data_IF_567024202302
#
_entry.id   IF_567024202302
#
_cell.length_a   1.000
_cell.length_b   1.000
_cell.length_c   1.000
_cell.angle_alpha   90.00
_cell.angle_beta   90.00
_cell.angle_gamma   90.00
#
_symmetry.space_group_name_H-M   'P 1'
#
loop_
_entity.id
_entity.type
_entity.pdbx_description
1 polymer ?
#
# COMPACT_ATOMS: atom_id res chain seq x y z
N UNK A 1 -32.25 -3.51 28.72
CA UNK A 1 -31.86 -4.23 29.49
C UNK A 1 -30.94 -3.75 30.51
N UNK A 2 -30.88 -3.00 31.08
CA UNK A 2 -29.75 -1.86 31.85
C UNK A 2 -30.22 -1.72 33.48
N UNK A 3 -30.06 -3.06 33.94
CA UNK A 3 -29.78 -2.80 35.42
C UNK A 3 -29.60 -3.58 36.21
N UNK A 4 -28.10 -3.71 35.72
CA UNK A 4 -27.58 -4.70 36.61
C UNK A 4 -26.21 -3.97 37.05
N UNK A 5 -25.57 -2.98 36.61
CA UNK A 5 -24.22 -2.21 37.01
C UNK A 5 -24.76 -1.14 37.91
N UNK A 6 -25.61 -1.15 38.95
CA UNK A 6 -25.71 -0.18 39.95
C UNK A 6 -25.57 -0.55 41.16
N UNK A 7 -25.97 -2.21 41.61
CA UNK A 7 -25.79 -3.17 42.75
C UNK A 7 -24.44 -3.76 43.10
N UNK A 8 -23.57 -3.53 42.25
CA UNK A 8 -22.86 -4.63 42.23
C UNK A 8 -21.11 -3.42 43.47
N UNK A 9 -21.39 -2.15 42.52
CA UNK A 9 -20.93 -1.08 43.61
C UNK A 9 -21.19 -1.05 45.22
N UNK A 10 -22.47 -1.24 45.17
CA UNK A 10 -23.13 -1.08 46.58
C UNK A 10 -22.83 -2.10 47.30
N UNK A 11 -22.50 -3.03 46.98
CA UNK A 11 -22.07 -4.19 47.76
C UNK A 11 -20.54 -4.52 47.97
N UNK A 12 -19.96 -3.83 47.18
CA UNK A 12 -18.72 -3.70 47.34
C UNK A 12 -18.00 -2.83 48.89
N UNK A 13 -18.81 -1.64 48.35
CA UNK A 13 -18.20 -0.59 49.48
C UNK A 13 -19.16 -1.04 50.85
N UNK A 14 -20.15 -1.41 50.92
CA UNK A 14 -20.86 -1.82 52.03
C UNK A 14 -19.19 -2.93 52.77
N UNK A 15 -18.85 -4.01 52.07
CA UNK A 15 -18.15 -4.93 52.35
C UNK A 15 -16.99 -4.13 53.01
N UNK A 16 -16.30 -3.54 52.17
CA UNK A 16 -14.70 -2.56 52.51
C UNK A 16 -15.32 -2.20 53.86
N UNK A 17 -16.57 -1.25 54.07
CA UNK A 17 -16.43 -0.33 55.56
C UNK A 17 -16.92 -1.55 56.38
N UNK A 18 -17.34 -2.44 56.26
CA UNK A 18 -17.39 -3.12 57.35
C UNK A 18 -15.75 -4.22 57.90
N UNK A 19 -15.05 -4.05 56.52
CA UNK A 19 -13.64 -4.29 57.21
C UNK A 19 -12.87 -3.74 58.02
N UNK A 20 -13.45 -1.96 57.40
CA UNK A 20 -12.19 -0.80 57.78
C UNK A 20 -13.19 -0.54 59.55
N UNK A 21 -14.35 -1.05 59.49
CA UNK A 21 -15.00 -0.75 60.88
C UNK A 21 -14.23 -2.06 61.57
N UNK A 22 -14.19 -3.28 61.29
CA UNK A 22 -13.53 -4.76 62.15
C UNK A 22 -12.27 -3.97 62.48
N UNK A 23 -11.38 -2.95 61.65
CA UNK A 23 -10.09 -3.26 61.82
C UNK A 23 -9.63 -1.76 62.70
N UNK A 24 -10.83 -0.91 62.98
CA UNK A 24 -11.04 0.20 63.49
C UNK A 24 -11.26 -0.31 65.27
N UNK A 25 -12.18 -1.06 65.13
CA UNK A 25 -12.29 -1.89 66.57
C UNK A 25 -11.20 -2.67 67.26
N UNK A 26 -10.31 -3.37 66.32
CA UNK A 26 -8.95 -3.77 66.36
C UNK A 26 -7.68 -2.44 66.80
N UNK A 27 -7.90 -1.58 66.54
CA UNK A 27 -7.39 -0.06 66.41
C UNK A 27 -7.93 0.07 68.02
N UNK A 28 -9.08 0.12 68.35
CA UNK A 28 -9.36 0.60 69.60
C UNK A 28 -8.81 0.16 70.93
N UNK A 29 -8.69 -1.11 70.63
CA UNK A 29 -7.64 -1.74 71.80
C UNK A 29 -6.11 -1.60 71.80
N UNK A 30 -5.75 -0.82 71.21
CA UNK A 30 -4.09 -0.71 71.01
C UNK A 30 -4.61 0.85 71.81
N UNK A 31 -5.62 1.40 71.74
CA UNK A 31 -5.71 2.65 72.82
C UNK A 31 -4.85 2.15 74.31
N UNK A 32 -5.31 1.30 74.91
CA UNK A 32 -5.09 0.62 75.98
C UNK A 32 -3.85 0.56 76.05
N UNK A 33 -2.54 0.38 74.72
CA UNK A 33 -1.27 0.31 74.96
C UNK A 33 -0.63 1.81 75.06
N UNK A 34 -1.65 3.22 74.64
CA UNK A 34 -1.03 4.14 74.88
C UNK A 34 -1.15 4.92 76.13
N UNK A 35 -1.62 3.76 76.78
CA UNK A 35 -1.60 4.07 78.74
C UNK A 35 -0.31 3.62 79.62
N UNK A 36 0.24 2.76 78.61
CA UNK A 36 1.63 1.98 79.07
C UNK A 36 2.99 2.78 78.51
N UNK A 37 3.59 2.92 80.35
CA UNK A 37 4.85 3.90 80.41
C UNK A 37 5.49 4.58 78.83
N UNK A 38 6.73 5.45 79.15
CA UNK A 38 7.27 5.87 78.40
C UNK A 38 7.68 5.20 77.26
N UNK A 39 8.18 4.17 77.60
CA UNK A 39 8.58 3.20 76.11
C UNK A 39 7.69 2.74 75.25
N UNK A 40 6.53 2.54 75.79
CA UNK A 40 5.39 2.22 74.57
C UNK A 40 5.09 3.24 73.49
N UNK A 41 4.95 4.38 73.89
CA UNK A 41 4.82 5.77 73.44
C UNK A 41 6.03 5.87 72.10
N UNK A 42 7.48 5.52 72.54
CA UNK A 42 8.26 5.87 71.73
C UNK A 42 8.34 4.49 70.76
N UNK A 43 8.07 2.96 71.41
CA UNK A 43 7.80 2.35 70.03
C UNK A 43 6.79 2.86 69.20
N UNK A 44 5.86 2.77 69.70
CA UNK A 44 4.33 3.12 68.87
C UNK A 44 4.75 4.31 67.83
N UNK A 45 5.81 5.43 68.28
CA UNK A 45 6.10 6.34 67.23
C UNK A 45 7.39 5.93 66.50
N UNK A 46 8.22 5.29 67.22
CA UNK A 46 9.54 4.85 66.18
C UNK A 46 8.83 3.91 65.07
N UNK A 47 7.63 2.81 64.95
CA UNK A 47 6.89 2.24 64.74
C UNK A 47 6.34 2.90 63.51
N UNK A 48 5.20 3.56 63.69
CA UNK A 48 4.89 4.72 62.96
C UNK A 48 5.74 5.32 61.79
N UNK A 49 6.78 5.96 62.34
CA UNK A 49 7.75 6.52 61.65
C UNK A 49 8.68 5.23 60.50
N UNK A 50 8.84 4.39 60.87
CA UNK A 50 9.31 3.18 60.14
C UNK A 50 8.23 2.85 58.72
N UNK A 51 7.07 2.41 59.66
CA UNK A 51 5.76 2.28 58.30
C UNK A 51 5.67 3.12 57.54
N UNK A 52 5.50 4.53 57.99
CA UNK A 52 5.49 5.76 56.74
C UNK A 52 6.64 6.25 56.06
N UNK A 53 7.77 5.35 56.39
CA UNK A 53 9.27 5.93 55.14
C UNK A 53 9.10 4.85 54.29
N UNK A 54 8.83 3.02 54.79
CA UNK A 54 8.27 1.81 53.48
C UNK A 54 7.39 2.35 52.74
N UNK A 55 6.21 2.74 53.36
CA UNK A 55 5.40 3.49 52.45
C UNK A 55 5.71 4.40 51.25
N UNK A 56 6.25 5.58 51.90
CA UNK A 56 6.90 6.46 50.75
C UNK A 56 8.09 5.66 49.81
N UNK A 57 8.70 4.81 50.05
CA UNK A 57 9.47 4.31 49.14
C UNK A 57 8.86 3.48 48.43
N UNK A 58 7.84 2.72 48.83
CA UNK A 58 7.26 1.46 47.89
C UNK A 58 6.50 2.29 46.85
N UNK A 59 5.75 3.47 47.02
CA UNK A 59 5.39 4.39 46.34
C UNK A 59 5.94 4.98 45.40
N UNK A 60 7.30 5.47 45.76
CA UNK A 60 8.10 5.90 44.69
C UNK A 60 8.67 4.51 43.60
N UNK A 61 8.92 3.12 44.19
CA UNK A 61 9.34 2.01 43.72
C UNK A 61 8.88 1.68 42.60
N UNK A 62 7.01 1.63 43.12
CA UNK A 62 5.83 1.01 42.49
C UNK A 62 5.91 1.99 41.17
N UNK A 63 6.31 3.38 41.61
CA UNK A 63 5.95 4.29 40.17
C UNK A 63 7.06 4.38 39.21
N UNK A 64 8.41 4.20 39.68
CA UNK A 64 9.55 4.51 39.13
C UNK A 64 9.30 3.13 38.10
N UNK A 65 9.20 1.36 38.61
CA UNK A 65 9.46 0.21 37.87
C UNK A 65 7.81 0.62 36.92
N UNK A 66 6.82 1.31 37.24
CA UNK A 66 5.82 1.42 36.28
C UNK A 66 5.86 1.92 35.18
N UNK A 67 6.71 3.07 35.26
CA UNK A 67 7.37 4.57 34.43
C UNK A 67 8.38 3.39 33.28
N UNK A 68 9.86 3.07 34.29
CA UNK A 68 10.63 2.41 33.58
C UNK A 68 9.97 1.15 32.55
N UNK A 69 8.92 0.38 33.22
CA UNK A 69 8.53 -0.82 32.33
C UNK A 69 7.67 -0.39 30.97
N UNK A 70 6.74 0.78 31.36
CA UNK A 70 5.85 1.57 29.95
C UNK A 70 6.49 1.78 29.27
N UNK A 71 8.12 2.91 29.40
CA UNK A 71 9.14 3.41 28.36
C UNK A 71 9.39 2.40 27.70
N UNK A 72 9.96 1.09 28.24
CA UNK A 72 10.59 0.10 27.94
C UNK A 72 9.65 -0.95 26.87
N UNK A 73 8.29 -1.27 27.32
CA UNK A 73 7.57 -1.31 26.33
C UNK A 73 6.83 -0.45 25.42
N UNK A 74 7.21 0.94 24.98
CA UNK A 74 6.58 1.67 24.29
C UNK A 74 8.23 1.69 23.20
N UNK A 75 9.07 2.22 23.66
CA UNK A 75 10.02 1.90 23.15
C UNK A 75 10.22 0.67 22.22
N UNK A 76 10.11 -0.82 22.94
CA UNK A 76 10.37 -1.99 21.73
C UNK A 76 9.05 -1.97 20.79
N UNK A 77 7.59 -1.66 20.74
CA UNK A 77 6.33 -1.48 20.32
C UNK A 77 6.50 -0.70 19.15
N UNK A 78 7.34 0.87 19.63
CA UNK A 78 7.38 1.53 18.43
C UNK A 78 9.07 1.29 17.48
N UNK A 79 9.93 0.68 17.97
CA UNK A 79 11.06 -0.01 17.19
C UNK A 79 10.47 -1.30 16.12
N UNK A 80 9.48 -1.95 16.95
CA UNK A 80 8.73 -3.01 16.15
C UNK A 80 7.88 -2.47 15.04
N UNK A 81 6.74 -1.42 15.48
CA UNK A 81 5.81 -0.84 14.52
C UNK A 81 6.83 0.11 13.07
N UNK A 82 7.66 0.61 13.39
CA UNK A 82 9.05 1.22 12.64
C UNK A 82 9.58 0.10 11.86
N UNK A 83 10.08 -0.75 12.39
CA UNK A 83 10.33 -2.06 11.38
C UNK A 83 9.27 -2.66 10.84
N UNK A 84 8.70 -2.82 11.04
CA UNK A 84 7.40 -3.58 10.17
C UNK A 84 7.37 -2.48 9.27
N UNK A 85 6.48 -1.07 9.22
CA UNK A 85 6.31 0.09 8.37
C UNK A 85 7.21 -0.21 7.58
N UNK A 86 8.67 0.05 7.64
CA UNK A 86 9.93 0.36 6.75
C UNK A 86 9.61 -0.68 5.65
N UNK A 87 9.62 -2.20 6.42
CA UNK A 87 9.29 -3.48 5.47
C UNK A 87 8.53 -3.39 4.56
N UNK A 88 7.29 -2.79 4.91
CA UNK A 88 5.92 -2.91 3.89
C UNK A 88 6.13 -1.75 3.03
N UNK A 89 6.61 -1.21 3.49
CA UNK A 89 6.91 0.18 2.45
C UNK A 89 7.78 -0.41 1.13
N UNK A 90 8.91 -0.72 1.70
CA UNK A 90 9.99 -1.59 0.94
C UNK A 90 9.27 -3.02 -0.25
N UNK A 91 8.03 -3.52 0.18
CA UNK A 91 7.68 -4.42 -0.48
C UNK A 91 6.33 -3.95 -1.15
N UNK A 92 5.97 -2.90 -0.84
CA UNK A 92 4.90 -1.53 -1.92
C UNK A 92 5.72 -1.17 -2.89
N UNK A 93 7.14 -0.54 -2.46
CA UNK A 93 7.92 -0.31 -3.96
C UNK A 93 8.12 -1.54 -4.74
N UNK A 94 8.75 -2.42 -4.17
CA UNK A 94 8.99 -3.23 -4.85
C UNK A 94 7.75 -4.25 -5.93
N UNK A 95 6.42 -3.90 -5.07
CA UNK A 95 5.52 -4.70 -5.70
C UNK A 95 5.25 -3.68 -7.07
N UNK A 96 5.01 -1.89 -7.06
CA UNK A 96 5.10 -1.19 -7.33
C UNK A 96 6.20 -1.19 -8.62
N UNK A 97 7.61 -1.59 -8.59
CA UNK A 97 8.20 -1.64 -9.18
C UNK A 97 8.01 -3.17 -10.03
N UNK A 98 8.07 -4.06 -9.89
CA UNK A 98 7.38 -5.52 -10.52
C UNK A 98 5.94 -4.92 -11.56
N UNK A 99 4.73 -4.78 -10.75
CA UNK A 99 3.85 -4.27 -12.02
C UNK A 99 4.86 -3.18 -13.02
N UNK A 100 5.62 -2.99 -13.05
CA UNK A 100 5.86 -1.58 -13.71
C UNK A 100 6.74 -2.20 -15.15
N UNK A 101 7.66 -3.06 -14.57
CA UNK A 101 8.54 -3.94 -15.26
C UNK A 101 7.38 -4.89 -16.14
N UNK A 102 6.31 -5.57 -16.00
CA UNK A 102 5.35 -5.91 -16.24
C UNK A 102 4.55 -5.14 -17.36
N UNK A 103 4.54 -3.75 -17.35
CA UNK A 103 3.48 -2.84 -17.84
C UNK A 103 4.74 -2.60 -19.02
N UNK A 104 5.46 -2.44 -18.83
CA UNK A 104 6.93 -2.10 -19.85
C UNK A 104 6.80 -3.21 -20.83
N UNK A 105 6.87 -4.71 -20.47
CA UNK A 105 7.53 -5.71 -21.40
C UNK A 105 6.17 -6.03 -21.66
N UNK A 106 4.76 -5.43 -21.79
CA UNK A 106 3.46 -5.59 -22.85
C UNK A 106 2.95 -4.33 -23.22
N UNK A 107 3.74 -3.34 -23.62
CA UNK A 107 3.75 -2.00 -23.60
C UNK A 107 4.83 -2.41 -25.48
N UNK A 108 6.18 -2.62 -24.37
CA UNK A 108 7.14 -3.07 -25.79
C UNK A 108 6.64 -4.46 -26.68
N UNK A 109 6.10 -5.03 -26.48
CA UNK A 109 5.71 -6.87 -26.92
C UNK A 109 4.61 -5.97 -27.97
N UNK A 110 3.38 -5.11 -27.48
CA UNK A 110 2.73 -4.45 -28.39
C UNK A 110 3.26 -3.68 -29.47
N UNK A 111 4.11 -2.72 -28.68
CA UNK A 111 4.79 -1.57 -30.13
C UNK A 111 5.75 -2.44 -30.77
N UNK A 112 6.35 -3.66 -30.44
CA UNK A 112 7.20 -4.81 -31.16
C UNK A 112 6.39 -5.56 -31.83
N UNK A 113 5.35 -5.69 -31.89
CA UNK A 113 4.11 -6.63 -32.63
C UNK A 113 4.00 -5.78 -33.85
N UNK A 114 3.54 -3.81 -33.56
CA UNK A 114 3.08 -3.15 -34.40
C UNK A 114 4.03 -2.52 -35.77
N UNK A 115 5.31 -2.75 -34.52
CA UNK A 115 6.33 -2.24 -35.74
C UNK A 115 7.56 -3.15 -36.52
N UNK A 116 6.84 -4.65 -36.12
CA UNK A 116 7.04 -5.80 -36.80
C UNK A 116 6.71 -5.40 -38.69
N UNK A 117 5.28 -4.85 -38.97
CA UNK A 117 4.92 -4.53 -40.14
C UNK A 117 6.12 -3.83 -41.04
N UNK A 118 7.18 -3.34 -40.16
CA UNK A 118 8.24 -2.19 -40.74
C UNK A 118 9.46 -2.57 -40.56
N UNK A 119 9.53 -4.41 -40.50
CA UNK A 119 11.09 -5.04 -40.64
C UNK A 119 11.95 -5.20 -41.69
N UNK A 120 12.89 -4.49 -42.13
CA UNK A 120 13.33 -4.51 -43.10
C UNK A 120 14.08 -5.75 -43.08
N UNK A 121 14.40 -6.85 -43.86
CA UNK A 121 15.18 -8.00 -43.77
C UNK A 121 15.92 -7.62 -44.81
N UNK A 122 17.64 -7.83 -44.58
CA UNK A 122 18.51 -7.03 -44.77
C UNK A 122 19.23 -8.85 -44.91
N UNK A 123 19.30 -9.08 -46.13
CA UNK A 123 20.81 -10.56 -46.59
C UNK A 123 21.62 -9.83 -46.92
N UNK A 124 22.40 -9.79 -45.90
CA UNK A 124 24.26 -9.46 -46.27
C UNK A 124 24.37 -10.88 -46.72
N UNK A 125 24.86 -11.63 -47.84
CA UNK A 125 25.89 -12.40 -48.38
C UNK A 125 27.01 -12.13 -48.21
N UNK A 126 27.68 -13.07 -46.96
CA UNK A 126 28.75 -13.29 -47.09
C UNK A 126 29.61 -14.22 -47.51
N UNK A 127 30.48 -14.20 -48.42
CA UNK A 127 31.66 -15.11 -49.28
C UNK A 127 32.16 -15.69 -48.11
N UNK A 128 32.50 -16.95 -48.08
CA UNK A 128 32.43 -17.72 -47.37
C UNK A 128 34.37 -17.96 -48.08
N UNK A 129 35.37 -17.66 -47.33
CA UNK A 129 37.00 -18.03 -47.84
C UNK A 129 37.33 -19.61 -47.38
N UNK A 130 37.35 -20.50 -48.02
CA UNK A 130 37.48 -21.99 -47.35
C UNK A 130 38.89 -22.02 -47.96
N UNK A 131 39.89 -22.24 -46.51
CA UNK A 131 41.49 -22.40 -46.27
C UNK A 131 41.20 -23.86 -46.65
N UNK A 132 41.78 -24.06 -48.23
CA UNK A 132 42.50 -25.59 -48.66
C UNK A 132 43.87 -25.24 -48.87
N UNK A 133 44.98 -25.83 -47.80
CA UNK A 133 46.08 -25.77 -48.08
C UNK A 133 46.51 -24.22 -48.06
N UNK A 134 46.39 -23.31 -47.13
CA UNK A 134 47.12 -22.85 -46.91
C UNK A 134 46.52 -20.78 -47.99
N UNK A 135 46.43 -21.11 -48.71
CA UNK A 135 46.36 -19.91 -50.14
C UNK A 135 44.47 -20.09 -50.27
N UNK A 136 44.77 -18.29 -49.90
CA UNK A 136 43.09 -17.93 -49.78
C UNK A 136 42.52 -17.56 -50.98
N UNK A 137 42.06 -18.80 -51.88
CA UNK A 137 41.00 -18.85 -53.30
C UNK A 137 39.65 -18.25 -52.85
N UNK A 138 39.48 -16.63 -53.32
CA UNK A 138 38.07 -16.63 -53.79
C UNK A 138 37.79 -17.32 -54.95
N UNK A 139 37.31 -18.50 -54.61
CA UNK A 139 36.29 -19.84 -55.59
C UNK A 139 35.05 -18.81 -56.01
N UNK A 140 35.05 -18.09 -57.13
CA UNK A 140 34.51 -17.00 -58.14
C UNK A 140 32.78 -18.47 -58.37
N UNK A 141 31.86 -17.73 -57.84
CA UNK A 141 30.53 -18.29 -58.48
C UNK A 141 30.51 -19.28 -58.22
N UNK A 142 28.99 -19.44 -57.62
CA UNK A 142 28.23 -20.61 -57.45
C UNK A 142 28.11 -21.47 -56.26
N UNK A 143 29.19 -21.92 -55.39
CA UNK A 143 29.20 -22.87 -54.99
C UNK A 143 29.57 -22.65 -53.04
N UNK A 144 29.35 -21.92 -53.07
CA UNK A 144 30.05 -20.87 -51.56
C UNK A 144 28.99 -20.21 -50.84
N UNK A 145 27.90 -19.19 -51.01
CA UNK A 145 26.90 -18.56 -50.78
C UNK A 145 26.04 -18.44 -50.01
N UNK A 146 26.44 -18.91 -48.70
CA UNK A 146 25.19 -19.06 -47.39
C UNK A 146 24.95 -17.76 -47.23
N UNK A 147 23.78 -18.10 -47.69
CA UNK A 147 22.36 -16.72 -47.33
C UNK A 147 22.23 -16.21 -46.01
N UNK A 148 23.10 -15.40 -44.98
CA UNK A 148 22.54 -15.19 -43.58
C UNK A 148 21.91 -14.27 -43.81
N UNK A 149 20.62 -14.23 -43.83
CA UNK A 149 19.55 -12.96 -43.31
C UNK A 149 19.78 -12.72 -42.07
N UNK A 150 20.16 -11.69 -41.44
CA UNK A 150 19.98 -10.95 -40.31
C UNK A 150 18.82 -9.99 -40.13
N UNK A 151 18.04 -10.31 -39.38
CA UNK A 151 16.87 -8.86 -39.39
C UNK A 151 17.17 -7.72 -38.44
N UNK A 152 17.47 -7.07 -38.54
CA UNK A 152 17.92 -5.48 -38.19
C UNK A 152 16.91 -4.67 -37.93
N UNK A 153 16.37 -4.39 -36.37
CA UNK A 153 15.31 -4.16 -35.85
C UNK A 153 15.85 -2.07 -35.92
N UNK A 154 15.06 -1.62 -37.35
CA UNK A 154 15.56 -0.19 -37.81
C UNK A 154 14.78 1.21 -36.56
N UNK A 155 13.99 0.61 -35.60
CA UNK A 155 13.28 1.21 -34.57
C UNK A 155 14.07 1.60 -33.25
N UNK A 156 13.79 2.99 -33.31
CA UNK A 156 14.96 3.48 -31.92
C UNK A 156 13.39 3.69 -31.09
N UNK A 157 12.93 2.58 -30.01
CA UNK A 157 11.73 2.64 -29.50
C UNK A 157 12.36 3.72 -27.86
N UNK A 158 11.39 4.71 -27.78
CA UNK A 158 11.69 5.73 -26.90
C UNK A 158 11.37 5.33 -25.15
N UNK A 159 10.58 3.46 -25.48
CA UNK A 159 10.92 2.73 -24.23
C UNK A 159 11.96 2.13 -24.47
N UNK A 160 12.32 1.85 -23.14
CA UNK A 160 13.51 0.49 -22.96
C UNK A 160 13.77 -1.09 -23.89
N UNK A 161 14.99 -1.24 -24.22
CA UNK A 161 15.14 -2.38 -25.08
C UNK A 161 14.64 -3.31 -24.45
N UNK A 162 14.66 -4.32 -24.95
CA UNK A 162 14.51 -5.80 -24.89
C UNK A 162 15.51 -6.01 -23.69
N UNK A 163 16.92 -5.74 -23.91
CA UNK A 163 17.89 -5.76 -23.39
C UNK A 163 17.68 -5.18 -21.95
N UNK A 164 17.46 -4.05 -21.82
CA UNK A 164 17.34 -3.09 -20.76
C UNK A 164 16.06 -3.60 -19.48
N UNK A 165 14.84 -4.04 -20.08
CA UNK A 165 13.86 -5.07 -19.47
C UNK A 165 14.38 -6.25 -18.80
N UNK A 166 15.38 -6.69 -19.28
CA UNK A 166 15.57 -8.01 -18.93
C UNK A 166 17.03 -8.04 -17.68
N UNK A 167 17.75 -6.68 -17.77
CA UNK A 167 18.75 -6.11 -16.82
C UNK A 167 17.90 -5.54 -15.73
N UNK A 168 16.41 -4.80 -16.12
CA UNK A 168 15.60 -4.25 -15.03
C UNK A 168 14.95 -5.59 -14.04
N UNK A 169 15.15 -6.44 -15.15
CA UNK A 169 14.16 -7.89 -14.09
C UNK A 169 15.27 -8.41 -13.11
N UNK A 170 16.91 -8.60 -14.09
CA UNK A 170 17.53 -9.64 -13.01
C UNK A 170 17.97 -8.52 -12.03
N UNK A 171 17.51 -6.93 -12.05
CA UNK A 171 17.93 -6.32 -10.64
C UNK A 171 17.03 -6.23 -9.49
N UNK A 172 15.74 -6.73 -10.31
CA UNK A 172 14.31 -6.57 -9.00
C UNK A 172 14.59 -7.52 -8.41
N UNK A 173 14.71 -9.04 -9.19
CA UNK A 173 14.97 -10.06 -8.48
C UNK A 173 16.15 -10.54 -7.74
N UNK A 174 16.85 -9.55 -7.50
CA UNK A 174 18.23 -9.58 -7.08
C UNK A 174 17.65 -8.88 -5.12
N UNK A 175 17.03 -7.79 -5.59
CA UNK A 175 16.54 -6.99 -4.56
C UNK A 175 15.18 -8.01 -3.61
N UNK A 176 14.51 -8.73 -4.25
CA UNK A 176 13.53 -9.73 -3.33
C UNK A 176 14.44 -10.36 -2.51
N UNK A 177 14.13 -10.81 -1.39
CA UNK A 177 14.24 -11.60 -0.59
C UNK A 177 13.24 -12.58 0.45
N UNK A 178 14.05 -13.24 0.45
CA UNK A 178 12.78 -14.38 1.42
C UNK A 178 12.26 -13.76 3.11
N UNK A 179 11.54 -14.11 3.56
CA UNK A 179 11.55 -13.56 4.39
C UNK A 179 12.53 -14.19 5.90
N UNK A 180 13.08 -14.86 5.86
CA UNK A 180 14.83 -15.15 6.25
C UNK A 180 16.00 -14.18 5.64
N UNK A 181 16.07 -13.16 4.67
CA UNK A 181 16.90 -12.55 4.05
C UNK A 181 17.46 -13.08 2.99
N UNK A 182 17.25 -14.35 2.83
CA UNK A 182 17.60 -15.13 1.34
C UNK A 182 17.44 -14.79 0.20
N UNK A 183 18.14 -15.17 -1.09
CA UNK A 183 17.59 -14.73 -2.12
C UNK A 183 16.43 -16.00 -2.62
N UNK A 184 14.84 -14.95 -3.11
CA UNK A 184 13.87 -15.85 -3.41
C UNK A 184 14.08 -17.10 -4.81
N UNK A 185 13.66 -18.25 -3.98
CA UNK A 185 13.01 -19.18 -5.28
C UNK A 185 12.80 -18.84 -6.97
N UNK A 186 13.33 -19.38 -7.82
CA UNK A 186 12.97 -19.22 -9.16
C UNK A 186 11.24 -19.73 -9.30
N UNK A 187 10.71 -20.32 -8.60
CA UNK A 187 9.23 -20.84 -8.58
C UNK A 187 8.31 -19.46 -7.90
N UNK A 188 8.77 -18.96 -7.00
CA UNK A 188 8.15 -17.83 -5.63
C UNK A 188 8.53 -17.08 -6.58
N UNK A 189 9.63 -16.49 -7.97
CA UNK A 189 9.59 -15.56 -8.30
C UNK A 189 8.80 -15.89 -9.79
N UNK A 190 8.59 -16.28 -10.23
CA UNK A 190 7.41 -16.96 -11.39
C UNK A 190 6.03 -16.81 -10.72
N UNK A 191 5.74 -16.81 -9.53
CA UNK A 191 4.56 -16.60 -9.41
C UNK A 191 4.02 -15.66 -8.84
N UNK A 192 5.27 -14.76 -8.58
CA UNK A 192 4.92 -12.55 -8.26
C UNK A 192 4.72 -12.55 -9.62
N UNK A 193 5.39 -12.94 -10.72
CA UNK A 193 5.50 -12.06 -12.13
C UNK A 193 4.27 -12.86 -12.67
N UNK A 194 3.87 -13.96 -12.50
CA UNK A 194 2.16 -14.37 -12.90
C UNK A 194 1.31 -13.05 -12.36
N UNK A 195 1.46 -12.86 -10.79
CA UNK A 195 0.81 -12.29 -10.72
C UNK A 195 0.53 -10.52 -10.75
N UNK A 196 1.60 -10.29 -11.22
CA UNK A 196 2.03 -8.56 -11.67
C UNK A 196 1.26 -8.65 -13.13
N UNK A 197 1.90 -9.88 -13.99
CA UNK A 197 0.97 -9.80 -15.31
C UNK A 197 -0.17 -9.53 -15.05
N UNK A 198 -0.99 -10.29 -14.21
CA UNK A 198 -2.38 -10.30 -13.87
C UNK A 198 -3.30 -9.19 -13.86
N UNK A 199 -2.27 -8.39 -12.62
CA UNK A 199 -2.56 -7.31 -12.87
C UNK A 199 -2.57 -5.85 -13.63
N UNK A 200 -1.43 -6.19 -14.42
CA UNK A 200 -1.27 -5.35 -15.73
C UNK A 200 -2.27 -5.50 -16.78
N UNK A 201 -2.89 -7.17 -16.50
CA UNK A 201 -3.87 -6.89 -17.58
C UNK A 201 -5.14 -6.19 -16.94
N UNK A 202 -5.68 -6.47 -15.77
CA UNK A 202 -6.54 -5.74 -15.15
C UNK A 202 -6.74 -4.20 -15.18
N UNK A 203 -5.30 -3.61 -15.07
CA UNK A 203 -5.59 -2.36 -14.68
C UNK A 203 -5.58 -1.60 -16.48
N UNK A 204 -4.76 -2.37 -17.66
CA UNK A 204 -5.25 -2.26 -18.71
C UNK A 204 -7.34 -2.36 -19.14
N UNK A 205 -7.62 -3.02 -18.58
CA UNK A 205 -9.17 -3.30 -18.89
C UNK A 205 -9.57 -2.53 -18.11
N UNK A 206 -9.33 -2.17 -17.11
CA UNK A 206 -9.96 -0.91 -15.96
C UNK A 206 -9.82 0.45 -17.19
N UNK A 207 -8.62 0.56 -17.26
CA UNK A 207 -8.26 1.80 -18.21
C UNK A 207 -8.77 2.42 -19.49
N UNK A 208 -9.36 0.81 -20.01
CA UNK A 208 -10.10 0.78 -21.26
C UNK A 208 -11.52 1.21 -20.75
N UNK A 209 -11.91 0.52 -19.31
CA UNK A 209 -13.33 0.73 -19.24
C UNK A 209 -13.81 2.40 -18.49
N UNK A 210 -12.60 3.11 -18.28
CA UNK A 210 -12.83 4.10 -18.14
C UNK A 210 -12.71 5.05 -19.04
N UNK A 211 -11.93 4.61 -20.36
CA UNK A 211 -12.19 5.66 -21.57
C UNK A 211 -13.12 5.76 -21.82
N UNK A 212 -14.14 4.63 -22.43
CA UNK A 212 -15.53 4.16 -22.82
C UNK A 212 -16.52 4.70 -21.61
N UNK A 213 -16.71 5.33 -20.54
CA UNK A 213 -17.19 5.90 -19.44
C UNK A 213 -17.22 7.54 -20.03
N UNK A 214 -15.88 7.57 -20.07
CA UNK A 214 -15.85 9.03 -20.37
C UNK A 214 -16.35 9.72 -22.16
N UNK A 215 -16.44 8.71 -22.53
CA UNK A 215 -16.99 9.01 -24.18
C UNK A 215 -18.43 8.98 -23.95
N UNK A 216 -18.70 7.66 -23.01
CA UNK A 216 -20.39 7.87 -22.72
C UNK A 216 -20.97 9.04 -22.06
N UNK A 217 -20.34 9.64 -20.71
CA UNK A 217 -19.84 10.94 -20.15
C UNK A 217 -20.25 12.21 -21.11
N UNK A 218 -19.52 12.47 -22.32
CA UNK A 218 -19.24 13.13 -22.66
C UNK A 218 -20.59 13.11 -24.05
N UNK A 219 -21.01 12.28 -24.66
CA UNK A 219 -22.05 11.74 -25.47
C UNK A 219 -23.44 12.61 -24.61
N UNK A 220 -23.33 12.08 -23.51
CA UNK A 220 -24.72 12.06 -22.49
C UNK A 220 -25.15 13.66 -22.27
N UNK A 221 -23.43 14.60 -22.14
CA UNK A 221 -24.17 16.01 -22.00
C UNK A 221 -24.13 16.81 -23.19
N UNK A 222 -23.47 15.90 -24.16
CA UNK A 222 -23.93 16.51 -25.66
C UNK A 222 -25.50 16.29 -25.63
N UNK A 223 -26.12 14.96 -25.96
CA UNK A 223 -27.16 14.86 -26.13
C UNK A 223 -28.06 15.77 -25.20
N UNK A 224 -27.58 15.89 -23.52
CA UNK A 224 -28.67 17.06 -22.53
C UNK A 224 -28.75 18.28 -23.32
N UNK A 225 -27.61 18.67 -23.61
CA UNK A 225 -27.28 20.38 -24.18
C UNK A 225 -28.31 20.42 -25.95
N UNK A 226 -28.16 19.33 -26.57
CA UNK A 226 -29.29 19.19 -27.69
C UNK A 226 -30.58 19.34 -27.37
N UNK A 227 -30.90 18.72 -26.31
CA UNK A 227 -32.25 18.75 -25.75
C UNK A 227 -32.54 20.30 -25.20
N UNK A 228 -31.81 20.94 -24.19
CA UNK A 228 -32.25 21.95 -23.93
C UNK A 228 -31.70 22.79 -25.48
N UNK A 229 -31.26 23.24 -25.89
CA UNK A 229 -31.31 23.98 -27.12
C UNK A 229 -32.56 23.70 -28.01
N UNK A 230 -33.28 22.66 -28.22
CA UNK A 230 -34.69 22.59 -28.72
C UNK A 230 -35.48 22.62 -28.18
N UNK A 231 -35.89 23.04 -26.70
CA UNK A 231 -36.87 23.60 -25.77
C UNK A 231 -36.83 24.36 -25.85
N UNK A 232 -35.65 25.37 -26.18
CA UNK A 232 -35.52 27.12 -26.10
C UNK A 232 -36.23 27.57 -27.64
N UNK A 233 -35.90 26.40 -28.48
CA UNK A 233 -36.06 26.74 -29.84
C UNK A 233 -37.56 26.70 -30.22
N UNK A 234 -37.82 25.59 -29.62
CA UNK A 234 -39.61 25.64 -29.30
C UNK A 234 -39.91 26.65 -28.68
N UNK A 235 -39.81 27.09 -27.72
CA UNK A 235 -40.58 27.82 -26.65
C UNK A 235 -40.37 28.81 -27.09
N UNK A 236 -38.83 29.53 -28.45
CA UNK A 236 -39.21 30.94 -29.18
C UNK A 236 -40.26 30.78 -29.96
N UNK A 237 -40.33 29.53 -30.98
CA UNK A 237 -41.42 29.50 -31.44
C UNK A 237 -42.92 29.56 -31.33
N UNK A 238 -43.27 28.54 -30.20
CA UNK A 238 -44.53 28.98 -29.67
C UNK A 238 -44.60 30.18 -28.69
N UNK A 239 -43.87 31.38 -28.46
CA UNK A 239 -43.72 32.89 -28.49
C UNK A 239 -44.06 33.59 -29.65
N UNK A 240 -43.56 33.08 -30.79
CA UNK A 240 -43.67 33.48 -31.99
C UNK A 240 -45.04 33.39 -32.91
N UNK A 241 -45.59 32.17 -32.34
CA UNK A 241 -47.07 31.82 -32.88
C UNK A 241 -48.28 32.66 -32.43
N UNK A 242 -47.80 32.48 -31.07
CA UNK A 242 -48.67 33.50 -30.31
C UNK A 242 -48.62 34.90 -30.45
N UNK A 243 -47.80 35.67 -30.53
CA UNK A 243 -47.32 36.46 -31.71
C UNK A 243 -48.10 37.22 -32.60
N UNK A 244 -48.41 36.15 -33.23
CA UNK A 244 -48.84 36.26 -34.78
C UNK A 244 -50.24 36.44 -34.66
N UNK A 245 -50.93 35.19 -33.80
CA UNK A 245 -52.34 35.22 -33.66
C UNK A 245 -52.96 36.45 -32.73
N UNK A 246 -51.93 37.09 -31.81
CA UNK A 246 -52.19 38.53 -31.20
C UNK A 246 -52.33 39.28 -32.60
N UNK A 247 -51.54 39.58 -33.33
CA UNK A 247 -51.42 40.29 -34.13
C UNK A 247 -52.53 40.14 -35.05
N UNK A 248 -53.41 39.09 -35.22
CA UNK A 248 -53.84 39.10 -36.55
C UNK A 248 -55.33 39.25 -35.83
N UNK A 249 -55.84 39.56 -34.40
CA UNK A 249 -57.00 39.10 -33.97
C UNK A 249 -57.02 40.79 -33.57
N UNK A 250 -56.17 41.45 -33.38
CA UNK A 250 -55.78 43.22 -33.61
C UNK A 250 -56.42 43.73 -34.66
N UNK A 251 -56.56 43.27 -36.10
CA UNK A 251 -56.49 43.56 -37.31
C UNK A 251 -57.66 43.08 -37.83
N UNK A 252 -58.64 42.55 -36.94
CA UNK A 252 -59.79 42.58 -37.89
C UNK A 252 -61.13 43.21 -37.01
#
# INVERSE_FOLDING_TARGET
>A
MTTDQIESKESQTSSFLRKIRNQLKWIGHFRNLFYLGIRAKLAIFTGTLIAFTVMILTAIDVHQQTEILTQSYEKEASISRHYISGLVLELENLSNSLIRVESFREKVKRQSQALRKYRTKIVTQETKELNLFGFKTKLFGVLGKERKSSIKETYYSVYLSKADIDELEKNTKILLKDPNGLAISDETYSKLKNIAHQVVVLEADLNEQKQKLEELRVSEKTSEKEKQNLEQEMDHLKKGSKKLETNWINLF
#
